data_IF_994115806712
#
_entry.id   IF_994115806712
#
_cell.length_a   1.000
_cell.length_b   1.000
_cell.length_c   1.000
_cell.angle_alpha   90.00
_cell.angle_beta   90.00
_cell.angle_gamma   90.00
#
_symmetry.space_group_name_H-M   'P 1'
#
loop_
_entity.id
_entity.type
_entity.pdbx_description
1 polymer ?
#
# COMPACT_ATOMS: atom_id res chain seq x y z
N UNK A 1 -29.46 8.71 14.04
CA UNK A 1 -28.52 8.36 13.57
C UNK A 1 -26.76 7.66 13.82
N UNK A 2 -26.81 6.53 13.92
CA UNK A 2 -25.69 5.91 14.71
C UNK A 2 -24.44 5.98 13.94
N UNK A 3 -23.84 7.40 14.04
CA UNK A 3 -22.29 7.21 13.23
C UNK A 3 -21.14 5.87 14.30
N UNK A 4 -21.65 4.71 14.63
CA UNK A 4 -21.04 3.84 15.44
C UNK A 4 -20.78 2.64 14.91
N UNK A 5 -20.09 2.68 13.74
CA UNK A 5 -19.49 1.46 12.91
C UNK A 5 -17.64 1.94 12.32
N UNK A 6 -17.20 1.96 12.77
CA UNK A 6 -15.69 1.59 12.27
C UNK A 6 -15.21 1.42 13.86
N UNK A 7 -14.90 0.06 13.74
CA UNK A 7 -13.72 -0.57 14.52
C UNK A 7 -12.89 -0.58 13.85
N UNK A 8 -12.16 0.05 12.67
CA UNK A 8 -11.06 0.00 11.94
C UNK A 8 -10.05 0.26 12.48
N UNK A 9 -9.29 -0.76 12.98
CA UNK A 9 -8.05 -1.37 13.50
C UNK A 9 -6.82 -0.05 13.23
N UNK A 10 -7.29 1.40 13.45
CA UNK A 10 -6.19 2.62 13.30
C UNK A 10 -5.15 1.70 14.35
N UNK A 11 -3.79 1.65 13.93
CA UNK A 11 -2.62 1.34 14.61
C UNK A 11 -2.68 2.83 14.87
N UNK A 12 -3.01 3.61 16.31
CA UNK A 12 -2.68 4.79 16.93
C UNK A 12 -1.20 5.38 16.69
N UNK A 13 -0.54 4.37 17.22
CA UNK A 13 0.98 4.47 17.08
C UNK A 13 1.94 4.29 15.97
N UNK A 14 2.25 5.01 15.22
CA UNK A 14 3.23 4.57 14.12
C UNK A 14 4.33 4.20 13.96
N UNK A 15 4.84 3.89 15.27
CA UNK A 15 5.81 2.85 15.75
C UNK A 15 5.82 1.61 15.54
N UNK A 16 4.38 0.99 15.93
CA UNK A 16 4.28 -0.27 15.98
C UNK A 16 3.83 -0.50 14.48
N UNK A 17 2.88 0.19 13.54
CA UNK A 17 2.88 0.62 12.24
C UNK A 17 3.80 0.23 11.48
N UNK A 18 5.23 0.71 12.05
CA UNK A 18 6.40 0.99 11.66
C UNK A 18 7.13 -0.68 11.52
N UNK A 19 7.00 -0.95 12.52
CA UNK A 19 7.62 -2.11 12.98
C UNK A 19 6.48 -3.20 12.32
N UNK A 20 5.79 -3.15 12.07
CA UNK A 20 4.96 -4.42 11.41
C UNK A 20 5.03 -4.44 9.74
N UNK A 21 5.07 -2.96 9.21
CA UNK A 21 5.54 -3.14 7.74
C UNK A 21 7.27 -3.12 7.96
N UNK A 22 7.81 -2.98 8.37
CA UNK A 22 8.94 -3.68 8.52
C UNK A 22 9.53 -5.23 8.28
N UNK A 23 8.61 -5.66 9.24
CA UNK A 23 8.56 -7.09 9.16
C UNK A 23 8.42 -7.78 7.94
N UNK A 24 6.68 -7.34 7.39
CA UNK A 24 6.01 -7.91 6.48
C UNK A 24 7.44 -7.50 5.41
N UNK A 25 7.87 -5.96 5.09
CA UNK A 25 8.88 -6.12 4.23
C UNK A 25 9.80 -6.87 4.07
N UNK A 26 10.24 -7.57 5.11
CA UNK A 26 11.57 -8.24 5.31
C UNK A 26 11.27 -9.31 4.66
N UNK A 27 10.18 -10.10 5.08
CA UNK A 27 8.95 -11.55 4.39
C UNK A 27 9.37 -11.48 3.51
N UNK A 28 8.61 -10.43 2.76
CA UNK A 28 8.27 -10.24 1.49
C UNK A 28 9.73 -10.33 0.63
N UNK A 29 10.18 -9.81 1.16
CA UNK A 29 12.21 -9.02 0.37
C UNK A 29 13.03 -10.94 0.33
N UNK A 30 13.00 -10.80 1.35
CA UNK A 30 12.77 -12.86 1.36
C UNK A 30 12.61 -13.98 0.58
N UNK A 31 11.53 -13.50 0.66
CA UNK A 31 10.72 -14.27 -0.45
C UNK A 31 11.06 -14.18 -1.96
N UNK A 32 12.11 -12.85 -2.62
CA UNK A 32 12.42 -12.37 -3.59
C UNK A 32 11.58 -12.53 -5.07
N UNK A 33 10.47 -12.18 -4.55
CA UNK A 33 9.21 -12.54 -5.49
C UNK A 33 9.29 -11.21 -6.29
N UNK A 34 9.78 -11.59 -7.60
CA UNK A 34 9.88 -10.52 -8.57
C UNK A 34 8.22 -10.29 -9.02
N UNK A 35 7.81 -8.82 -9.03
CA UNK A 35 6.70 -7.85 -8.56
C UNK A 35 6.49 -8.45 -10.25
N UNK A 36 5.92 -9.04 -10.98
CA UNK A 36 5.07 -8.98 -12.33
C UNK A 36 4.21 -8.17 -12.41
N UNK A 37 4.82 -6.74 -13.21
CA UNK A 37 4.57 -5.53 -13.21
C UNK A 37 3.23 -5.94 -14.73
N UNK A 38 2.23 -5.56 -14.93
CA UNK A 38 1.11 -5.47 -15.74
C UNK A 38 1.41 -4.96 -16.71
N UNK A 39 2.04 -3.41 -16.65
CA UNK A 39 2.31 -2.31 -17.15
C UNK A 39 3.63 -1.75 -16.94
N UNK A 40 4.04 -0.92 -18.04
CA UNK A 40 5.22 -0.25 -17.72
C UNK A 40 5.07 0.96 -17.16
N UNK A 41 6.37 1.37 -16.63
CA UNK A 41 6.03 2.98 -16.06
C UNK A 41 5.70 4.19 -17.10
N UNK A 42 6.17 3.72 -17.89
CA UNK A 42 5.73 4.48 -19.82
C UNK A 42 3.60 4.27 -20.02
N UNK A 43 3.12 3.46 -19.37
CA UNK A 43 2.23 2.61 -19.64
C UNK A 43 1.29 2.97 -18.47
N UNK A 44 1.89 3.16 -17.06
CA UNK A 44 0.82 3.83 -16.32
C UNK A 44 0.98 5.25 -16.52
N UNK A 45 1.90 5.89 -16.77
CA UNK A 45 1.93 7.33 -16.84
C UNK A 45 0.71 7.94 -17.98
N UNK A 46 0.35 7.33 -18.99
CA UNK A 46 -0.42 7.61 -19.46
C UNK A 46 -1.73 7.09 -19.43
N UNK A 47 -2.67 6.02 -18.68
CA UNK A 47 -3.32 5.51 -17.81
C UNK A 47 -3.74 6.10 -16.58
N UNK A 48 -3.11 6.53 -16.19
CA UNK A 48 -3.06 7.56 -14.76
C UNK A 48 -3.41 8.61 -15.01
N UNK A 49 -2.74 9.29 -16.08
CA UNK A 49 -3.05 10.55 -16.39
C UNK A 49 -4.30 11.25 -15.60
N UNK A 50 -5.03 10.30 -16.45
CA UNK A 50 -6.81 10.45 -16.41
C UNK A 50 -7.49 10.75 -14.77
N UNK A 51 -6.80 9.99 -14.19
CA UNK A 51 -6.88 9.56 -12.72
C UNK A 51 -6.26 10.49 -11.75
N UNK A 52 -5.14 11.20 -11.99
CA UNK A 52 -4.56 12.31 -11.25
C UNK A 52 -4.17 12.92 -12.08
N UNK A 53 -5.11 13.99 -12.99
CA UNK A 53 -4.85 15.56 -13.30
C UNK A 53 -4.54 16.10 -12.10
N UNK A 54 -3.08 16.19 -11.85
CA UNK A 54 -2.27 17.32 -11.13
C UNK A 54 -1.99 17.16 -10.10
#
# INVERSE_FOLDING_TARGET
MLSGQCPDRSIADEETLRREISAWEKERNEKSEKITWRFTNADARVKLKRLYPS
#
